data_IF_097164152977
#
_entry.id   IF_097164152977
#
_cell.length_a   1.000
_cell.length_b   1.000
_cell.length_c   1.000
_cell.angle_alpha   90.00
_cell.angle_beta   90.00
_cell.angle_gamma   90.00
#
_symmetry.space_group_name_H-M   'P 1'
#
loop_
_entity.id
_entity.type
_entity.pdbx_description
1 polymer ?
#
# COMPACT_ATOMS: atom_id res chain seq x y z
N UNK A 1 15.19 8.26 0.63
CA UNK A 1 13.78 8.71 1.44
C UNK A 1 13.84 7.48 2.73
N UNK A 2 13.87 8.31 3.76
CA UNK A 2 13.62 7.33 5.01
C UNK A 2 12.66 6.58 5.06
N UNK A 3 11.84 4.97 5.61
CA UNK A 3 10.67 5.40 5.74
C UNK A 3 10.68 5.10 7.28
N UNK A 4 9.30 5.89 7.76
CA UNK A 4 8.70 6.43 8.94
C UNK A 4 8.44 4.98 9.27
N UNK A 5 8.26 4.08 8.98
CA UNK A 5 7.63 3.02 9.17
C UNK A 5 8.58 1.94 10.31
N UNK A 6 8.60 1.33 11.11
CA UNK A 6 9.41 0.55 11.72
C UNK A 6 9.94 -0.75 10.27
N UNK A 7 11.07 -0.99 10.56
CA UNK A 7 11.33 -2.20 10.02
C UNK A 7 10.28 -3.49 10.10
N UNK A 8 9.96 -4.42 9.16
CA UNK A 8 9.46 -5.63 9.02
C UNK A 8 9.82 -7.12 10.08
N UNK A 9 9.85 -7.05 11.02
CA UNK A 9 10.26 -8.30 12.29
C UNK A 9 10.72 -9.71 11.33
N UNK A 10 11.81 -10.03 10.58
CA UNK A 10 11.96 -11.33 9.95
C UNK A 10 11.83 -12.37 11.37
N UNK A 11 10.85 -12.97 11.20
CA UNK A 11 11.15 -14.06 12.37
C UNK A 11 11.77 -15.22 11.70
N UNK A 12 13.30 -15.27 11.72
CA UNK A 12 14.76 -16.09 11.88
C UNK A 12 14.64 -16.82 13.18
N UNK A 13 13.97 -18.20 12.85
CA UNK A 13 14.52 -18.85 13.92
C UNK A 13 15.38 -19.13 14.44
N UNK A 14 16.24 -18.68 15.68
CA UNK A 14 17.04 -19.26 16.55
C UNK A 14 17.07 -18.71 17.66
N UNK A 15 16.98 -18.99 18.49
CA UNK A 15 16.85 -18.72 20.20
C UNK A 15 18.09 -18.14 20.86
N UNK A 16 17.72 -16.88 20.90
CA UNK A 16 18.91 -16.21 22.03
C UNK A 16 17.83 -15.05 22.34
N UNK A 17 17.55 -15.01 24.14
CA UNK A 17 16.85 -13.59 24.47
C UNK A 17 17.94 -12.49 25.14
N UNK A 18 18.07 -11.85 24.90
CA UNK A 18 17.49 -10.61 26.02
C UNK A 18 17.80 -9.25 25.80
N UNK A 19 17.19 -8.14 25.83
CA UNK A 19 17.40 -6.77 26.23
C UNK A 19 16.98 -6.20 25.10
N UNK A 20 17.91 -5.78 23.93
CA UNK A 20 17.43 -4.92 22.71
C UNK A 20 16.39 -5.32 22.18
N UNK A 21 15.56 -6.67 21.97
CA UNK A 21 14.28 -6.95 21.11
C UNK A 21 13.28 -6.25 21.62
N UNK A 22 13.18 -6.10 23.49
CA UNK A 22 11.68 -5.41 23.79
C UNK A 22 11.39 -3.84 23.57
N UNK A 23 12.69 -3.24 23.31
CA UNK A 23 13.12 -1.40 22.82
C UNK A 23 12.08 -1.64 21.61
N UNK A 24 12.72 -2.51 20.25
CA UNK A 24 12.25 -2.39 19.37
C UNK A 24 10.55 -2.85 18.81
N UNK A 25 10.22 -3.13 19.81
CA UNK A 25 8.78 -4.09 19.75
C UNK A 25 7.77 -2.99 20.49
N UNK A 26 8.15 -2.20 21.49
CA UNK A 26 7.55 -1.23 22.22
C UNK A 26 7.38 -0.36 21.32
N UNK A 27 8.31 -0.21 20.43
CA UNK A 27 8.13 0.81 19.17
C UNK A 27 7.41 0.52 18.63
N UNK A 28 7.45 -0.80 17.58
CA UNK A 28 6.52 -0.79 17.02
C UNK A 28 5.73 -1.00 17.17
N UNK A 29 5.01 -1.49 18.38
CA UNK A 29 3.49 -1.34 19.24
C UNK A 29 2.87 -0.05 19.57
N UNK A 30 3.84 1.15 20.14
CA UNK A 30 3.76 2.38 20.03
C UNK A 30 3.28 3.24 18.18
N UNK A 31 3.76 2.73 17.56
CA UNK A 31 3.34 3.21 15.89
C UNK A 31 2.75 2.84 15.41
N UNK A 32 1.76 1.06 15.74
CA UNK A 32 0.81 0.48 15.36
C UNK A 32 0.01 1.28 16.25
N UNK A 33 0.00 1.94 17.32
CA UNK A 33 -0.83 2.68 18.08
C UNK A 33 -1.35 3.86 17.58
N UNK A 34 0.24 4.70 17.64
CA UNK A 34 -0.42 6.03 16.35
C UNK A 34 -0.88 5.86 15.11
N UNK A 35 -0.88 4.53 14.18
CA UNK A 35 -1.11 4.70 13.07
C UNK A 35 -1.92 3.14 12.83
N UNK A 36 -3.35 3.39 12.98
CA UNK A 36 -4.04 2.24 13.30
C UNK A 36 -4.15 1.63 11.77
N UNK A 37 -4.26 0.18 11.57
CA UNK A 37 -4.00 -0.19 10.37
C UNK A 37 -5.94 0.06 9.84
N UNK A 38 -5.57 0.35 8.51
CA UNK A 38 -6.88 0.31 7.75
C UNK A 38 -7.43 -0.71 7.64
N UNK A 39 -7.08 -2.04 7.48
CA UNK A 39 -8.22 -2.88 7.86
C UNK A 39 -8.86 -3.31 8.98
N UNK A 40 -8.14 -2.69 10.44
CA UNK A 40 -8.63 -2.91 11.58
C UNK A 40 -9.86 -2.00 11.73
N UNK A 41 -9.47 -0.94 10.97
CA UNK A 41 -10.82 0.43 11.00
C UNK A 41 -11.99 0.59 9.87
N UNK A 42 -11.63 -0.83 8.81
CA UNK A 42 -12.64 -1.09 7.87
C UNK A 42 -13.62 -0.47 8.26
N UNK A 43 -14.36 -1.00 9.59
CA UNK A 43 -15.82 -0.66 9.75
C UNK A 43 -16.03 0.98 10.01
N UNK A 44 -14.97 1.77 10.34
CA UNK A 44 -15.28 2.76 10.92
C UNK A 44 -14.90 3.70 9.47
N UNK A 45 -14.16 3.39 8.37
CA UNK A 45 -13.82 3.75 7.08
C UNK A 45 -15.76 3.74 6.48
N UNK A 46 -16.30 2.17 6.32
CA UNK A 46 -17.22 2.50 5.63
C UNK A 46 -18.57 3.50 6.28
N UNK A 47 -18.63 3.09 7.87
CA UNK A 47 -19.61 4.35 8.01
C UNK A 47 -19.41 5.83 7.84
N UNK A 48 -18.14 6.23 7.58
CA UNK A 48 -17.38 7.66 7.34
C UNK A 48 -18.18 7.70 5.81
N UNK A 49 -17.71 6.89 5.07
CA UNK A 49 -18.05 6.88 4.05
C UNK A 49 -19.71 6.42 3.38
N UNK A 50 -20.57 5.77 4.15
CA UNK A 50 -21.94 5.66 3.79
C UNK A 50 -22.59 6.99 3.60
N UNK A 51 -23.44 7.06 2.39
CA UNK A 51 -24.23 8.40 1.42
C UNK A 51 -22.92 9.42 0.60
N UNK A 52 -21.66 8.99 0.73
CA UNK A 52 -20.67 9.91 -0.08
C UNK A 52 -20.94 9.33 -1.50
N UNK A 53 -20.48 10.45 -2.04
CA UNK A 53 -19.64 9.64 -3.30
C UNK A 53 -18.03 9.95 -3.13
N UNK A 54 -17.70 8.39 -3.39
CA UNK A 54 -16.43 7.87 -3.28
C UNK A 54 -15.62 7.94 -4.45
N UNK A 55 -14.26 8.35 -4.16
CA UNK A 55 -13.58 8.19 -5.67
C UNK A 55 -12.39 7.70 -4.93
N UNK A 56 -11.82 7.07 -5.54
CA UNK A 56 -10.09 5.94 -5.00
C UNK A 56 -8.93 6.97 -5.86
N UNK A 57 -7.12 6.88 -5.13
CA UNK A 57 -6.37 7.60 -5.61
C UNK A 57 -5.33 6.52 -5.07
N UNK A 58 -4.89 6.12 -5.69
CA UNK A 58 -3.59 5.25 -5.35
C UNK A 58 -2.29 5.68 -6.10
N UNK A 59 -1.49 5.34 -4.96
CA UNK A 59 -0.04 5.67 -5.21
C UNK A 59 0.36 4.11 -6.06
N UNK A 60 1.34 4.39 -6.65
CA UNK A 60 1.87 3.13 -7.30
C UNK A 60 3.19 2.52 -6.91
N UNK A 61 4.09 3.15 -6.86
CA UNK A 61 5.59 2.80 -6.16
C UNK A 61 5.53 2.40 -4.73
N UNK A 62 6.01 0.87 -4.23
CA UNK A 62 5.60 0.58 -2.84
C UNK A 62 3.92 0.45 -2.45
N UNK A 63 3.16 0.56 -3.13
CA UNK A 63 1.82 0.44 -2.74
C UNK A 63 0.80 -0.50 -3.75
N UNK A 64 1.03 -0.34 -5.29
CA UNK A 64 0.44 -1.23 -6.02
C UNK A 64 1.16 -2.21 -6.82
N UNK A 65 2.93 -1.86 -6.65
CA UNK A 65 4.19 -2.41 -6.78
C UNK A 65 5.33 -2.24 -5.89
N UNK A 66 5.72 -3.86 -5.87
CA UNK A 66 6.65 -3.71 -4.42
C UNK A 66 7.57 -2.52 -4.80
N UNK A 67 8.63 -2.17 -3.84
CA UNK A 67 8.95 -1.49 -3.27
C UNK A 67 10.84 -1.94 -3.96
N UNK A 68 11.13 -1.72 -5.09
CA UNK A 68 12.24 -1.82 -5.72
C UNK A 68 13.59 -1.12 -6.16
N UNK A 69 14.65 -1.72 -5.74
CA UNK A 69 15.93 -0.36 -6.37
C UNK A 69 16.15 0.08 -8.03
N UNK A 70 15.39 -0.82 -8.76
CA UNK A 70 15.42 -0.66 -10.15
C UNK A 70 13.97 -0.15 -10.75
N UNK A 71 13.29 1.11 -10.80
CA UNK A 71 12.54 1.56 -10.94
C UNK A 71 11.48 0.77 -11.89
N UNK A 72 12.03 0.47 -13.50
CA UNK A 72 11.79 -0.58 -14.44
C UNK A 72 11.07 -1.54 -14.15
N UNK A 73 11.70 -2.66 -13.31
CA UNK A 73 10.91 -3.78 -12.25
C UNK A 73 9.68 -3.67 -11.51
N UNK A 74 9.26 -2.16 -11.18
CA UNK A 74 7.84 -2.31 -10.51
C UNK A 74 6.72 -2.77 -10.96
N UNK A 75 7.05 -3.90 -10.51
CA UNK A 75 5.79 -4.79 -11.55
C UNK A 75 4.72 -5.03 -10.81
N UNK A 76 3.38 -4.27 -11.34
CA UNK A 76 2.22 -4.89 -10.50
C UNK A 76 1.26 -6.57 -10.74
N UNK A 77 1.55 -6.97 -9.54
CA UNK A 77 1.27 -8.65 -10.12
C UNK A 77 -0.04 -8.73 -10.60
N UNK A 78 -0.78 -9.68 -10.97
CA UNK A 78 -1.57 -10.14 -11.82
C UNK A 78 -3.22 -9.93 -10.82
N UNK A 79 -2.70 -10.59 -9.00
CA UNK A 79 -4.07 -10.77 -8.41
C UNK A 79 -4.40 -8.88 -8.34
N UNK A 80 -3.15 -8.29 -7.76
CA UNK A 80 -3.63 -6.80 -7.27
C UNK A 80 -3.77 -6.24 -9.05
N UNK A 81 -3.43 -6.16 -9.88
CA UNK A 81 -4.00 -6.09 -10.67
C UNK A 81 -5.79 -5.94 -11.26
N UNK A 82 -6.00 -7.56 -10.93
CA UNK A 82 -7.51 -8.14 -10.60
C UNK A 82 -8.11 -6.97 -9.81
N UNK A 83 -7.85 -6.95 -8.30
CA UNK A 83 -8.37 -6.39 -7.57
C UNK A 83 -8.35 -4.93 -7.86
N UNK A 84 -7.65 -3.87 -8.39
CA UNK A 84 -7.62 -2.45 -8.72
C UNK A 84 -8.54 -2.62 -9.88
N UNK A 85 -8.83 -3.67 -11.11
CA UNK A 85 -9.60 -3.55 -11.76
C UNK A 85 -10.94 -3.45 -10.99
N UNK A 86 -11.12 -4.71 -10.21
CA UNK A 86 -12.99 -4.52 -9.39
C UNK A 86 -13.07 -3.14 -8.28
N UNK A 87 -12.01 -2.60 -8.24
CA UNK A 87 -12.51 -1.57 -7.32
C UNK A 87 -12.95 -0.21 -8.27
N UNK A 88 -12.14 -0.37 -10.01
CA UNK A 88 -12.36 0.65 -10.60
C UNK A 88 -13.85 0.36 -11.71
N UNK A 89 -14.56 -0.64 -10.84
CA UNK A 89 -15.97 -0.71 -11.62
C UNK A 89 -16.75 -0.52 -10.81
N UNK A 90 -16.58 -0.29 -9.48
CA UNK A 90 -17.49 0.19 -8.74
C UNK A 90 -17.02 2.12 -7.98
N UNK A 91 -16.14 2.16 -8.26
CA UNK A 91 -15.48 3.85 -7.97
C UNK A 91 -14.49 4.19 -9.03
N UNK A 92 -14.88 5.65 -9.27
CA UNK A 92 -14.24 6.38 -9.81
C UNK A 92 -12.48 6.54 -9.29
N UNK A 93 -11.77 5.73 -10.05
CA UNK A 93 -10.25 5.40 -9.03
C UNK A 93 -9.49 6.14 -10.33
N UNK A 94 -8.53 6.59 -9.73
CA UNK A 94 -6.82 7.09 -10.45
C UNK A 94 -5.61 6.21 -9.76
N UNK A 95 -4.78 6.30 -10.04
CA UNK A 95 -3.29 5.64 -10.18
C UNK A 95 -2.41 6.98 -10.00
N UNK A 96 -2.05 7.66 -9.13
CA UNK A 96 -1.18 8.40 -9.49
C UNK A 96 0.42 8.14 -8.93
N UNK A 97 1.48 8.38 -10.16
CA UNK A 97 2.31 7.82 -10.36
C UNK A 97 3.09 9.19 -10.38
N UNK A 98 4.66 9.15 -9.37
CA UNK A 98 6.13 9.72 -10.19
C UNK A 98 6.69 8.95 -11.27
N UNK A 99 5.99 8.75 -12.20
CA UNK A 99 6.65 8.17 -13.69
C UNK A 99 6.23 8.89 -14.57
N UNK A 100 6.88 9.27 -15.07
CA UNK A 100 7.02 10.00 -16.89
C UNK A 100 6.11 8.67 -17.20
N UNK A 101 4.96 9.21 -18.26
CA UNK A 101 3.72 9.31 -19.20
C UNK A 101 4.28 8.17 -20.36
N UNK A 102 5.46 8.67 -20.40
CA UNK A 102 6.37 8.41 -21.65
C UNK A 102 7.60 6.99 -21.47
N UNK A 103 7.61 6.46 -20.80
CA UNK A 103 7.68 5.26 -20.11
C UNK A 103 6.18 4.14 -19.84
N UNK A 104 5.97 3.91 -21.33
CA UNK A 104 4.74 2.66 -21.35
C UNK A 104 5.06 1.80 -19.61
N UNK A 105 4.08 2.59 -19.18
CA UNK A 105 3.66 1.80 -18.16
C UNK A 105 2.85 0.56 -18.85
N UNK A 106 3.51 -0.48 -18.21
CA UNK A 106 2.50 -1.66 -18.47
C UNK A 106 1.64 -1.86 -17.91
N UNK A 107 0.74 -0.71 -17.77
CA UNK A 107 -0.64 -0.76 -17.19
C UNK A 107 -1.78 -0.47 -17.84
N UNK A 108 -2.00 -1.98 -18.32
CA UNK A 108 -3.44 -1.71 -19.36
C UNK A 108 -4.45 -1.81 -18.63
N UNK A 109 -5.32 -0.72 -18.18
CA UNK A 109 -6.35 -0.60 -16.69
C UNK A 109 -7.86 -0.30 -17.55
N UNK A 110 -8.80 -0.39 -17.25
CA UNK A 110 -10.17 -0.12 -17.06
C UNK A 110 -10.29 1.49 -17.87
N UNK A 111 -11.29 1.34 -18.23
CA UNK A 111 -11.72 2.47 -19.07
C UNK A 111 -11.71 3.62 -18.37
N UNK A 112 -12.05 3.08 -17.27
CA UNK A 112 -12.64 3.82 -16.12
C UNK A 112 -11.39 4.34 -15.09
N UNK A 113 -10.56 4.07 -15.71
CA UNK A 113 -9.05 4.27 -14.61
C UNK A 113 -8.41 5.19 -15.43
N UNK A 114 -8.00 6.59 -14.92
CA UNK A 114 -6.84 7.48 -15.33
C UNK A 114 -5.44 7.19 -14.36
N UNK A 115 -4.59 7.04 -14.88
CA UNK A 115 -2.97 7.28 -14.90
C UNK A 115 -3.07 8.61 -14.88
N UNK A 116 -2.34 9.25 -13.61
CA UNK A 116 -2.37 10.77 -14.00
C UNK A 116 -0.77 10.88 -13.47
#
# INVERSE_FOLDING_TARGET
MKSSSPPRKKFIKDFTLDVAQDDAEIAYCSWMLKYPSALNCFSQIIKHARNKRIAIFLDYDGTLSPIVDDPDRALMSNAMRSAVKNVAMHFPTAIISGRSRDKKSSVAMPKSSVVV
#
